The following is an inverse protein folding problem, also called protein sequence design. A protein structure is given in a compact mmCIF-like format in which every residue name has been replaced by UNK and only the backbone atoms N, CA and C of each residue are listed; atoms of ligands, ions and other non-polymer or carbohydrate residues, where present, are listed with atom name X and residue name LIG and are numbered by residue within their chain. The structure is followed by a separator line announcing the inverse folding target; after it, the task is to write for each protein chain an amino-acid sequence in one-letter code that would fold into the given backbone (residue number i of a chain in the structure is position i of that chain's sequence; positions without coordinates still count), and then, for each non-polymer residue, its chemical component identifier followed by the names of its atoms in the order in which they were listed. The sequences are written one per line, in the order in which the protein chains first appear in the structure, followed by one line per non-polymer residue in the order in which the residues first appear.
data_IF_287687838341
#
_entry.id   IF_287687838341
#
_cell.length_a   1.000
_cell.length_b   1.000
_cell.length_c   1.000
_cell.angle_alpha   90.00
_cell.angle_beta   90.00
_cell.angle_gamma   90.00
#
_symmetry.space_group_name_H-M   'P 1'
#
loop_
_entity.id
_entity.type
_entity.pdbx_description
1 polymer ?
#
# COMPACT_ATOMS: atom_id res chain seq x y z
N UNK A 1 -7.90 -3.80 -25.67
CA UNK A 1 -8.51 -2.40 -25.36
C UNK A 1 -8.10 -1.76 -24.08
N UNK A 2 -8.35 -2.92 -22.43
CA UNK A 2 -7.90 -3.23 -21.54
C UNK A 2 -6.21 -2.79 -21.28
N UNK A 3 -5.60 -3.66 -21.94
CA UNK A 3 -4.20 -3.54 -21.98
C UNK A 3 -3.75 -2.33 -22.28
N UNK A 4 -4.11 -1.65 -23.42
CA UNK A 4 -4.19 -0.27 -23.63
C UNK A 4 -4.49 0.94 -22.60
N UNK A 5 -5.43 0.60 -21.81
CA UNK A 5 -5.91 1.97 -21.12
C UNK A 5 -5.24 1.46 -19.83
N UNK A 6 -4.48 0.38 -19.24
CA UNK A 6 -3.48 -0.04 -18.59
C UNK A 6 -2.25 -0.05 -18.76
N UNK A 7 -1.43 0.27 -19.51
CA UNK A 7 -0.66 0.96 -20.33
C UNK A 7 -0.35 2.33 -20.28
N UNK A 8 -1.51 3.05 -20.57
CA UNK A 8 -1.72 4.56 -20.48
C UNK A 8 -1.60 4.79 -18.80
N UNK A 9 -2.73 4.75 -18.44
CA UNK A 9 -2.77 4.53 -16.88
C UNK A 9 -1.13 4.53 -16.17
N UNK A 10 -0.29 3.22 -16.37
CA UNK A 10 0.99 2.83 -15.89
C UNK A 10 1.58 4.32 -16.36
N UNK A 11 2.15 4.15 -17.47
CA UNK A 11 2.79 5.97 -18.09
C UNK A 11 2.60 7.40 -17.12
N UNK A 12 1.23 7.40 -17.44
CA UNK A 12 0.84 8.58 -16.89
C UNK A 12 1.11 8.52 -14.97
N UNK A 13 1.04 7.25 -14.59
CA UNK A 13 1.65 7.28 -13.05
C UNK A 13 3.13 6.96 -13.16
N UNK A 14 4.50 6.60 -14.07
CA UNK A 14 5.39 6.92 -14.16
C UNK A 14 5.62 7.95 -14.63
N UNK A 15 5.24 8.82 -15.73
CA UNK A 15 5.69 10.18 -15.76
C UNK A 15 5.42 11.20 -15.15
N UNK A 16 4.51 11.28 -14.40
CA UNK A 16 3.91 12.78 -13.70
C UNK A 16 3.83 12.16 -12.20
N UNK A 17 3.56 11.28 -11.45
CA UNK A 17 4.05 10.93 -9.75
C UNK A 17 5.45 11.14 -9.17
N UNK A 18 5.53 12.14 -8.55
CA UNK A 18 6.97 12.72 -8.13
C UNK A 18 6.99 12.01 -6.66
N UNK A 19 8.51 11.64 -6.72
CA UNK A 19 8.48 10.64 -5.25
C UNK A 19 8.21 12.29 -3.53
N UNK A 20 8.49 13.34 -4.09
CA UNK A 20 8.09 14.45 -3.03
C UNK A 20 6.97 14.56 -3.02
N UNK A 21 5.83 14.17 -3.69
CA UNK A 21 4.59 14.29 -3.28
C UNK A 21 4.02 13.29 -2.14
N UNK A 22 4.90 12.46 -2.04
CA UNK A 22 5.04 11.38 -0.98
C UNK A 22 5.47 11.71 0.43
N UNK A 23 7.22 12.05 0.21
CA UNK A 23 7.94 12.49 0.71
C UNK A 23 8.40 14.18 0.85
N UNK A 24 7.28 14.99 1.20
CA UNK A 24 7.66 16.67 1.18
C UNK A 24 8.85 16.52 2.05
N UNK A 25 9.69 17.22 1.73
CA UNK A 25 10.74 18.00 2.28
C UNK A 25 10.88 18.61 3.53
N UNK A 26 11.12 18.08 5.00
CA UNK A 26 10.82 18.74 6.11
C UNK A 26 11.73 19.73 5.97
N UNK A 27 11.52 20.87 6.09
CA UNK A 27 12.67 21.76 5.97
C UNK A 27 11.99 22.83 7.05
N UNK A 28 12.08 23.93 8.04
CA UNK A 28 11.50 24.11 9.12
C UNK A 28 10.60 25.33 8.42
N UNK A 29 9.75 26.38 9.04
CA UNK A 29 8.42 27.49 8.62
C UNK A 29 9.08 28.51 8.07
N UNK A 30 10.16 28.80 7.64
CA UNK A 30 10.70 30.19 7.72
C UNK A 30 10.64 30.20 6.02
N UNK A 31 11.53 29.41 4.75
CA UNK A 31 11.60 29.95 3.51
C UNK A 31 11.35 28.39 2.89
N UNK A 32 9.85 27.94 2.12
CA UNK A 32 9.90 27.17 1.50
C UNK A 32 8.05 26.65 0.82
N UNK A 33 7.59 27.50 0.02
CA UNK A 33 6.45 26.85 -0.62
C UNK A 33 6.13 26.00 -0.66
N UNK A 34 6.86 24.92 -0.38
CA UNK A 34 6.64 23.28 -0.77
C UNK A 34 5.71 22.11 0.62
N UNK A 35 5.33 22.77 1.75
CA UNK A 35 5.11 22.03 2.61
C UNK A 35 3.05 21.68 1.70
N UNK A 36 2.86 20.67 2.06
CA UNK A 36 1.72 20.40 1.58
C UNK A 36 0.73 20.60 3.00
N UNK A 37 -0.05 21.85 2.27
CA UNK A 37 -1.18 22.25 3.39
C UNK A 37 -1.95 21.31 3.58
N UNK A 38 -3.31 21.54 4.38
CA UNK A 38 -4.02 20.60 4.57
C UNK A 38 -4.80 20.24 3.88
N UNK A 39 -5.12 21.09 2.71
CA UNK A 39 -6.09 21.12 1.40
C UNK A 39 -5.51 20.08 0.89
N UNK A 40 -4.15 20.06 0.16
CA UNK A 40 -3.51 19.42 -0.59
C UNK A 40 -3.07 17.87 -0.32
N UNK A 41 -3.46 17.48 1.01
CA UNK A 41 -3.62 16.21 1.93
C UNK A 41 -4.97 15.52 1.80
N UNK A 42 -5.76 16.13 1.65
CA UNK A 42 -7.29 16.15 1.47
C UNK A 42 -7.19 15.99 0.03
N UNK A 43 -6.87 16.62 -1.12
CA UNK A 43 -7.02 16.54 -2.85
C UNK A 43 -6.09 15.45 -3.26
N UNK A 44 -6.66 14.11 -4.34
CA UNK A 44 -5.84 13.63 -4.87
C UNK A 44 -4.36 13.89 -5.59
N UNK A 45 -3.78 13.21 -5.92
CA UNK A 45 -2.14 13.92 -6.96
C UNK A 45 -2.41 14.09 -7.88
N UNK A 46 -2.02 15.13 -9.07
CA UNK A 46 -2.27 15.51 -10.79
C UNK A 46 -2.23 14.18 -11.17
N UNK A 47 -1.15 12.86 -10.66
CA UNK A 47 -1.11 11.74 -11.43
C UNK A 47 -2.20 10.82 -11.67
N UNK A 48 -2.83 11.05 -10.07
CA UNK A 48 -3.95 10.37 -9.98
C UNK A 48 -5.23 11.11 -11.13
N UNK A 49 -5.40 12.43 -10.89
CA UNK A 49 -6.22 13.08 -11.48
C UNK A 49 -6.90 12.79 -13.28
N UNK A 50 -5.19 12.38 -13.37
CA UNK A 50 -5.11 12.55 -15.08
C UNK A 50 -5.59 10.82 -15.07
N UNK A 51 -5.29 9.42 -14.12
CA UNK A 51 -5.21 8.64 -14.32
C UNK A 51 -7.13 8.64 -14.28
N UNK A 52 -7.89 9.33 -13.18
CA UNK A 52 -9.11 9.15 -12.85
C UNK A 52 -10.05 9.88 -13.86
N UNK A 53 -9.53 10.65 -14.96
CA UNK A 53 -10.37 11.27 -15.81
C UNK A 53 -9.84 10.01 -16.73
N UNK A 54 -9.19 9.44 -17.40
CA UNK A 54 -9.07 8.15 -18.39
C UNK A 54 -10.20 7.57 -18.04
N UNK A 55 -9.86 6.79 -16.70
CA UNK A 55 -10.75 5.84 -16.71
C UNK A 55 -12.06 6.19 -16.03
N UNK A 56 -12.54 7.36 -15.90
CA UNK A 56 -13.99 8.24 -16.52
C UNK A 56 -14.38 7.78 -17.44
N UNK A 57 -13.68 8.70 -18.56
CA UNK A 57 -14.22 8.72 -19.88
C UNK A 57 -14.15 6.92 -20.74
N UNK A 58 -12.86 5.71 -20.38
CA UNK A 58 -12.90 4.58 -20.06
C UNK A 58 -14.73 3.69 -20.30
N UNK A 59 -14.94 4.08 -18.83
CA UNK A 59 -16.40 3.85 -18.63
C UNK A 59 -17.40 4.31 -18.78
N UNK A 60 -17.28 5.71 -19.55
CA UNK A 60 -18.53 6.59 -20.79
C UNK A 60 -18.55 5.70 -21.41
N UNK A 61 -17.68 5.51 -22.25
CA UNK A 61 -17.22 4.82 -23.73
C UNK A 61 -18.04 3.55 -23.53
N UNK A 62 -17.32 2.69 -22.23
CA UNK A 62 -17.88 1.11 -22.55
C UNK A 62 -19.45 0.96 -21.83
N UNK A 63 -20.15 2.02 -20.93
CA UNK A 63 -21.23 2.02 -20.98
C UNK A 63 -21.98 2.50 -22.36
N UNK A 64 -21.91 3.01 -23.44
CA UNK A 64 -22.08 3.58 -24.43
C UNK A 64 -22.38 2.58 -25.50
N UNK A 65 -21.38 1.83 -25.61
CA UNK A 65 -21.11 0.45 -26.74
C UNK A 65 -21.39 -0.60 -26.08
N UNK A 66 -21.67 -0.79 -24.93
CA UNK A 66 -21.96 -2.61 -24.23
C UNK A 66 -23.15 -2.53 -22.99
N UNK A 67 -23.49 -3.42 -23.13
CA UNK A 67 -24.41 -3.66 -22.02
C UNK A 67 -24.60 -5.15 -21.07
N UNK A 68 -25.26 -5.17 -20.34
CA UNK A 68 -25.35 -6.47 -19.57
C UNK A 68 -24.01 -7.13 -18.83
N UNK A 69 -24.05 -8.30 -19.72
CA UNK A 69 -22.69 -8.96 -18.93
C UNK A 69 -21.38 -8.75 -19.38
N UNK A 70 -21.56 -8.18 -20.58
CA UNK A 70 -20.36 -7.83 -21.55
C UNK A 70 -19.89 -6.48 -21.07
N UNK A 71 -20.84 -5.49 -20.78
CA UNK A 71 -20.34 -4.43 -19.92
C UNK A 71 -19.79 -4.97 -18.37
N UNK A 72 -20.21 -5.52 -17.91
CA UNK A 72 -19.75 -6.43 -16.47
C UNK A 72 -18.50 -6.43 -16.59
N UNK A 73 -17.74 -7.55 -17.31
CA UNK A 73 -17.27 -8.37 -17.60
C UNK A 73 -15.78 -7.26 -18.32
N UNK A 74 -15.81 -6.17 -18.50
CA UNK A 74 -15.34 -5.39 -19.36
C UNK A 74 -14.82 -4.58 -18.08
N UNK A 75 -15.46 -4.16 -17.41
CA UNK A 75 -15.05 -3.04 -16.04
C UNK A 75 -15.04 -3.93 -15.42
N UNK A 76 -15.16 -5.20 -15.15
CA UNK A 76 -14.06 -6.04 -13.95
C UNK A 76 -12.90 -6.51 -14.01
N UNK A 77 -12.58 -6.58 -15.37
CA UNK A 77 -11.24 -7.25 -15.89
C UNK A 77 -10.73 -5.37 -15.70
N UNK A 78 -10.84 -4.96 -16.43
CA UNK A 78 -10.39 -3.34 -16.27
C UNK A 78 -10.27 -2.92 -14.66
N UNK A 79 -10.98 -2.57 -14.11
CA UNK A 79 -10.69 -2.28 -12.88
C UNK A 79 -9.93 -3.14 -12.02
N UNK A 80 -9.84 -4.08 -12.33
CA UNK A 80 -9.30 -5.75 -11.81
C UNK A 80 -7.89 -5.71 -11.71
N UNK A 81 -7.09 -5.19 -12.93
CA UNK A 81 -5.74 -4.88 -13.69
C UNK A 81 -5.40 -3.57 -12.70
N UNK A 82 -6.36 -2.60 -12.54
CA UNK A 82 -5.92 -1.43 -12.52
C UNK A 82 -5.71 -1.09 -10.84
N UNK A 83 -6.75 -2.34 -10.41
CA UNK A 83 -5.73 -2.58 -8.61
C UNK A 83 -4.81 -3.13 -8.52
N UNK A 84 -4.20 -3.92 -9.60
CA UNK A 84 -2.62 -4.67 -9.49
C UNK A 84 -2.11 -3.19 -9.71
N UNK A 85 -1.94 -2.79 -10.81
CA UNK A 85 -0.88 -1.16 -10.95
C UNK A 85 -1.00 -0.33 -10.24
N UNK A 86 -2.07 -0.07 -9.27
CA UNK A 86 -1.92 0.58 -8.23
C UNK A 86 -1.11 0.21 -7.00
N UNK A 87 -1.35 -1.12 -7.03
CA UNK A 87 -0.92 -1.94 -6.00
C UNK A 87 0.46 -1.91 -5.99
N UNK A 88 1.08 -1.81 -7.62
CA UNK A 88 3.03 -1.93 -7.96
C UNK A 88 2.93 -0.55 -8.02
N UNK A 89 2.59 0.67 -8.39
CA UNK A 89 3.00 1.71 -8.32
C UNK A 89 3.20 2.14 -6.89
N UNK A 90 2.25 1.86 -5.75
CA UNK A 90 2.38 2.43 -4.45
C UNK A 90 3.60 1.48 -4.00
N UNK A 91 4.42 0.52 -4.42
CA UNK A 91 5.69 0.00 -3.96
C UNK A 91 6.48 0.60 -4.28
N UNK A 92 6.78 1.51 -5.47
CA UNK A 92 7.67 2.36 -5.84
C UNK A 92 8.33 3.16 -5.01
N UNK A 93 7.29 3.77 -3.67
CA UNK A 93 7.50 5.10 -2.45
C UNK A 93 7.54 4.38 -1.28
N UNK A 94 8.57 5.54 -1.12
CA UNK A 94 8.47 5.89 0.43
C UNK A 94 7.48 6.55 0.93
N UNK A 95 6.63 6.72 1.94
CA UNK A 95 5.63 7.53 2.86
C UNK A 95 6.06 8.23 3.98
N UNK A 96 6.06 9.55 4.07
CA UNK A 96 5.71 10.13 5.35
C UNK A 96 4.68 10.09 5.87
N UNK A 97 4.21 10.52 6.86
CA UNK A 97 2.75 10.52 7.57
C UNK A 97 1.77 11.35 6.20
N UNK A 98 2.04 11.99 6.04
CA UNK A 98 1.77 13.41 5.11
C UNK A 98 1.56 12.93 3.58
N UNK A 99 2.38 12.07 3.50
CA UNK A 99 2.43 11.55 1.92
C UNK A 99 1.64 10.42 1.85
N UNK A 100 1.25 9.58 2.98
CA UNK A 100 0.60 8.30 3.23
C UNK A 100 -1.29 8.83 3.12
N UNK A 101 -1.57 9.89 3.85
CA UNK A 101 -2.53 10.71 4.14
C UNK A 101 -2.92 11.45 2.22
N UNK A 102 -2.29 11.57 1.47
CA UNK A 102 -2.28 12.25 0.49
C UNK A 102 -2.71 10.58 -0.96
N UNK A 103 -2.01 9.68 -0.30
CA UNK A 103 -2.07 8.25 -1.17
C UNK A 103 -3.21 7.68 -0.90
N UNK A 104 -3.90 7.80 0.27
CA UNK A 104 -5.20 7.88 0.99
C UNK A 104 -6.30 8.68 0.09
N UNK A 105 -6.08 9.56 -0.55
CA UNK A 105 -6.95 10.49 -0.85
C UNK A 105 -7.31 10.13 -2.40
N UNK A 106 -5.78 10.09 -2.70
CA UNK A 106 -5.61 8.89 -4.52
C UNK A 106 -6.71 7.80 -4.43
N UNK A 107 -6.09 6.85 -4.03
CA UNK A 107 -7.31 5.67 -3.50
C UNK A 107 -8.56 5.71 -3.29
N UNK A 108 -9.47 7.14 -2.69
CA UNK A 108 -10.88 6.97 -2.42
C UNK A 108 -11.00 7.72 -3.73
N UNK A 109 -10.29 8.71 -4.44
CA UNK A 109 -10.30 9.09 -5.72
C UNK A 109 -10.76 8.20 -6.95
N UNK A 110 -9.99 7.27 -7.07
CA UNK A 110 -10.01 5.87 -7.81
C UNK A 110 -11.09 4.91 -7.47
N UNK A 111 -12.21 4.93 -5.98
CA UNK A 111 -12.81 3.94 -5.82
C UNK A 111 -13.92 4.85 -6.10
N UNK A 112 -14.18 6.39 -5.88
CA UNK A 112 -15.51 6.94 -6.69
C UNK A 112 -15.70 7.01 -8.03
N UNK A 113 -14.35 6.95 -9.11
CA UNK A 113 -14.35 6.57 -10.72
C UNK A 113 -15.10 4.90 -10.71
N UNK A 114 -14.44 4.31 -10.33
CA UNK A 114 -15.03 2.36 -10.10
C UNK A 114 -16.53 2.67 -9.46
N UNK A 115 -16.92 3.84 -8.74
CA UNK A 115 -18.15 3.39 -8.54
C UNK A 115 -19.40 4.24 -9.34
N UNK A 116 -18.99 5.16 -10.20
CA UNK A 116 -19.08 5.37 -11.00
C UNK A 116 -19.26 4.69 -12.70
N UNK A 117 -18.77 4.19 -12.81
CA UNK A 117 -18.87 2.53 -13.62
C UNK A 117 -20.28 1.64 -13.85
N UNK A 118 -20.43 1.88 -12.04
CA UNK A 118 -21.70 0.86 -12.17
C UNK A 118 -22.13 1.00 -10.67
N UNK A 119 -23.46 1.96 -10.46
CA UNK A 119 -24.21 1.81 -9.29
C UNK A 119 -25.47 0.46 -8.47
N UNK A 120 -24.79 -0.21 -7.87
CA UNK A 120 -23.75 -0.17 -7.10
C UNK A 120 -22.23 -1.13 -7.79
N UNK A 121 -21.39 -0.48 -6.90
CA UNK A 121 -20.02 -1.25 -7.83
C UNK A 121 -19.58 -2.61 -7.84
N UNK A 122 -19.42 -2.92 -8.83
CA UNK A 122 -19.59 -4.61 -8.68
C UNK A 122 -18.90 -4.70 -7.29
N UNK A 123 -19.56 -6.39 -6.83
CA UNK A 123 -19.01 -6.62 -5.82
C UNK A 123 -17.59 -6.81 -5.21
N UNK A 124 -16.72 -8.14 -6.33
CA UNK A 124 -15.51 -7.96 -6.59
C UNK A 124 -14.52 -6.79 -6.45
N UNK A 125 -14.88 -5.58 -7.49
CA UNK A 125 -14.21 -4.72 -7.21
C UNK A 125 -14.34 -3.73 -6.20
N UNK A 126 -15.58 -3.31 -5.54
CA UNK A 126 -15.66 -3.09 -4.07
C UNK A 126 -14.55 -3.93 -2.95
N UNK A 127 -14.81 -5.02 -3.03
CA UNK A 127 -13.94 -6.29 -1.99
C UNK A 127 -12.55 -5.50 -2.55
N UNK A 128 -11.34 -5.54 -3.87
CA UNK A 128 -10.57 -4.96 -4.63
C UNK A 128 -9.92 -3.53 -3.41
N UNK A 129 -11.25 -2.59 -3.65
CA UNK A 129 -11.08 -1.38 -3.76
C UNK A 129 -10.64 -1.19 -1.94
N UNK A 130 -12.00 -1.63 -1.21
CA UNK A 130 -11.47 -1.70 0.19
C UNK A 130 -10.16 -2.21 0.65
N UNK A 131 -9.95 -3.44 -0.06
CA UNK A 131 -8.52 -4.20 0.55
C UNK A 131 -7.60 -2.98 0.38
N UNK A 132 -7.26 -2.36 -0.48
CA UNK A 132 -6.58 -1.20 -0.92
C UNK A 132 -6.30 -0.10 0.09
N UNK A 133 -7.73 0.26 0.43
CA UNK A 133 -7.97 1.31 1.02
C UNK A 133 -7.61 0.82 2.80
N UNK A 134 -7.97 -0.25 3.13
CA UNK A 134 -7.23 -0.68 4.41
C UNK A 134 -5.53 -1.06 4.53
N UNK A 135 -5.49 -1.14 3.11
CA UNK A 135 -3.91 -1.65 3.31
C UNK A 135 -3.02 0.18 3.39
N UNK A 136 -3.68 0.96 2.70
CA UNK A 136 -2.95 2.51 3.31
C UNK A 136 -2.96 2.68 4.79
N UNK A 137 -3.78 1.77 5.88
CA UNK A 137 -4.02 2.25 7.36
C UNK A 137 -2.38 1.39 7.89
N UNK A 138 -1.86 0.44 7.13
CA UNK A 138 -0.01 0.32 7.35
C UNK A 138 0.61 1.40 7.29
N UNK A 139 0.80 2.51 6.52
CA UNK A 139 1.32 3.56 6.27
C UNK A 139 1.27 4.94 7.54
N UNK A 140 -0.38 4.31 8.13
CA UNK A 140 -0.46 5.34 8.62
C UNK A 140 -0.56 5.70 10.81
N UNK A 141 -0.43 4.04 10.70
CA UNK A 141 -1.09 4.13 11.83
C UNK A 141 0.84 3.89 12.81
N UNK A 142 0.45 4.54 14.00
CA UNK A 142 1.72 4.47 15.01
C UNK A 142 2.45 2.64 14.76
N UNK A 143 3.72 2.94 15.13
CA UNK A 143 3.99 1.53 14.87
C UNK A 143 3.70 0.40 15.37
N UNK A 144 3.12 0.71 16.80
CA UNK A 144 2.78 -0.38 17.77
C UNK A 144 1.48 -0.97 17.41
N UNK A 145 0.47 -0.33 16.74
CA UNK A 145 -0.51 -0.75 16.14
C UNK A 145 -0.46 -1.61 14.46
N UNK A 146 0.55 -1.54 13.91
CA UNK A 146 1.03 -1.84 13.02
C UNK A 146 0.30 -3.80 12.98
N UNK A 147 0.98 -4.37 14.14
CA UNK A 147 1.02 -6.27 14.46
C UNK A 147 -0.54 -5.88 14.37
N UNK A 148 -1.05 -5.64 15.76
CA UNK A 148 -2.89 -5.61 15.54
C UNK A 148 -3.38 -5.28 14.28
N UNK A 149 -3.18 -4.69 13.23
CA UNK A 149 -3.46 -3.83 12.22
C UNK A 149 -3.46 -4.86 11.60
N UNK A 150 -2.08 -5.40 10.93
CA UNK A 150 -1.79 -6.61 10.05
C UNK A 150 -2.36 -8.26 10.23
N UNK A 151 -2.55 -8.69 11.66
CA UNK A 151 -2.89 -10.10 12.17
C UNK A 151 -4.81 -9.96 12.00
N UNK A 152 -5.24 -8.59 12.49
CA UNK A 152 -6.46 -8.11 12.64
C UNK A 152 -7.35 -7.50 10.99
N UNK A 153 -7.24 -6.58 11.13
CA UNK A 153 -7.90 -6.34 10.09
C UNK A 153 -7.69 -6.55 8.60
N UNK A 154 -6.00 -6.42 8.39
CA UNK A 154 -6.09 -7.11 7.04
C UNK A 154 -5.52 -8.05 6.75
N UNK A 155 -5.78 -9.37 8.03
CA UNK A 155 -5.28 -10.75 8.20
C UNK A 155 -4.17 -11.30 7.03
N UNK A 156 -2.93 -10.55 6.91
CA UNK A 156 -1.70 -10.72 6.22
C UNK A 156 -1.02 -11.51 7.00
N UNK A 157 -0.50 -12.13 5.96
CA UNK A 157 1.16 -12.85 6.60
C UNK A 157 2.25 -11.81 6.86
N UNK A 158 2.86 -12.20 7.96
CA UNK A 158 3.87 -11.29 7.84
C UNK A 158 4.73 -11.18 6.54
N UNK A 159 4.95 -12.38 6.19
CA UNK A 159 5.67 -11.81 4.66
C UNK A 159 5.13 -11.47 3.50
N UNK A 160 4.11 -11.21 3.73
CA UNK A 160 3.17 -10.14 2.50
C UNK A 160 3.04 -8.85 3.01
N UNK A 161 2.92 -8.58 4.80
CA UNK A 161 2.51 -6.91 5.07
C UNK A 161 4.02 -6.25 5.04
N UNK A 162 5.21 -6.46 5.26
CA UNK A 162 6.67 -6.25 5.17
C UNK A 162 6.63 -5.97 3.79
N UNK A 163 6.11 -6.11 2.38
CA UNK A 163 6.05 -5.35 1.14
C UNK A 163 5.60 -4.00 1.45
N UNK A 164 4.82 -3.83 2.21
CA UNK A 164 3.85 -2.65 2.30
C UNK A 164 4.39 -1.92 3.77
N UNK A 165 4.92 -2.74 5.19
CA UNK A 165 5.50 -1.94 5.97
C UNK A 165 6.49 -1.32 5.23
N UNK A 166 7.26 -1.74 4.70
CA UNK A 166 9.24 -1.23 4.16
C UNK A 166 8.79 0.21 3.44
N UNK A 167 7.54 0.52 3.44
CA UNK A 167 7.73 1.67 2.13
C UNK A 167 7.07 2.93 3.33
N UNK A 168 7.02 2.62 4.62
CA UNK A 168 7.12 3.68 5.65
C UNK A 168 8.46 4.49 5.46
N UNK A 169 8.35 5.88 5.58
CA UNK A 169 9.86 6.48 5.86
C UNK A 169 10.42 6.41 7.35
N UNK A 170 9.89 5.95 8.44
CA UNK A 170 10.10 5.25 9.70
C UNK A 170 10.57 3.79 9.36
N UNK A 171 10.63 2.90 8.69
CA UNK A 171 10.70 1.60 8.53
C UNK A 171 12.15 1.21 9.11
N UNK A 172 13.06 1.97 8.95
CA UNK A 172 14.45 1.72 9.73
C UNK A 172 14.18 1.93 11.14
N UNK A 173 13.76 2.93 11.22
CA UNK A 173 13.89 3.83 12.92
C UNK A 173 13.04 3.26 13.86
N UNK A 174 11.59 2.96 13.46
CA UNK A 174 10.84 2.49 14.00
C UNK A 174 11.29 1.20 15.23
N UNK A 175 10.70 0.60 16.16
CA UNK A 175 11.10 0.01 16.67
C UNK A 175 9.93 -0.25 17.67
N UNK A 176 9.21 -1.77 17.26
CA UNK A 176 8.02 -2.18 18.56
C UNK A 176 8.20 -2.91 19.62
N UNK A 177 8.64 -2.74 21.14
CA UNK A 177 8.44 -3.44 21.87
C UNK A 177 10.32 -4.11 22.19
N UNK A 178 10.92 -2.74 21.30
CA UNK A 178 12.58 -3.02 21.16
C UNK A 178 12.67 -3.79 19.90
N UNK A 179 11.93 -4.40 19.40
CA UNK A 179 12.89 -4.87 17.80
C UNK A 179 12.39 -4.36 16.45
N UNK A 180 13.24 -4.32 15.74
CA UNK A 180 12.67 -3.15 14.18
C UNK A 180 12.01 -4.03 13.81
N UNK A 181 10.98 -2.77 12.78
CA UNK A 181 9.65 -3.64 12.05
C UNK A 181 10.32 -4.57 11.37
N UNK A 182 11.23 -4.44 10.89
CA UNK A 182 12.37 -5.90 9.71
C UNK A 182 11.97 -7.50 10.69
N UNK A 183 12.56 -7.14 12.05
CA UNK A 183 12.52 -8.27 13.10
C UNK A 183 10.87 -8.87 12.89
N UNK A 184 10.15 -7.85 13.56
CA UNK A 184 8.65 -8.46 13.57
C UNK A 184 7.96 -8.67 12.47
N UNK A 185 8.13 -7.89 11.10
CA UNK A 185 7.61 -8.66 9.90
C UNK A 185 8.34 -9.68 8.81
N UNK A 186 9.71 -9.50 8.75
CA UNK A 186 10.44 -10.42 8.33
C UNK A 186 11.04 -11.49 8.98
N UNK A 187 10.66 -12.10 9.78
CA UNK A 187 11.48 -13.24 10.71
C UNK A 187 10.24 -14.33 10.61
N UNK A 188 9.43 -15.31 10.21
CA UNK A 188 9.47 -16.54 10.57
C UNK A 188 10.28 -17.03 11.34
N UNK A 189 9.84 -17.19 12.99
CA UNK A 189 10.24 -17.93 13.90
C UNK A 189 11.61 -17.92 14.15
N UNK A 190 12.60 -17.05 14.71
CA UNK A 190 13.77 -17.24 15.78
C UNK A 190 12.99 -17.53 17.18
N UNK A 191 13.02 -18.70 17.58
CA UNK A 191 12.31 -19.15 18.47
C UNK A 191 13.80 -19.06 19.62
N UNK A 192 14.25 -18.28 20.77
CA UNK A 192 15.10 -18.04 21.48
C UNK A 192 15.80 -19.02 21.88
N UNK A 193 16.59 -19.77 21.45
CA UNK A 193 17.72 -20.84 22.11
C UNK A 193 17.22 -21.29 23.29
N UNK A 194 16.51 -22.78 23.48
CA UNK A 194 16.56 -23.54 24.36
C UNK A 194 17.94 -24.14 24.89
N UNK A 195 18.77 -23.57 25.96
CA UNK A 195 19.78 -23.92 26.40
C UNK A 195 19.93 -25.33 26.76
N UNK A 196 20.53 -25.83 25.46
CA UNK A 196 20.88 -27.35 25.87
C UNK A 196 22.06 -27.76 26.67
N UNK A 197 21.97 -27.98 27.83
CA UNK A 197 23.21 -27.99 28.77
C UNK A 197 24.05 -29.19 28.11
N UNK A 198 25.29 -28.88 27.27
CA UNK A 198 26.03 -29.89 26.80
C UNK A 198 27.27 -30.10 28.60
N UNK A 199 26.97 -30.96 29.07
CA UNK A 199 27.66 -31.63 30.20
C UNK A 199 28.25 -32.73 30.14
N UNK A 200 29.40 -32.62 29.00
CA UNK A 200 30.48 -33.43 28.70
C UNK A 200 31.64 -33.22 29.07
N UNK A 201 32.41 -34.08 30.45
CA UNK A 201 33.86 -34.45 30.88
C UNK A 201 33.85 -34.87 31.86
N UNK A 202 34.37 -36.27 32.14
CA UNK A 202 35.56 -36.68 31.48
C UNK A 202 36.88 -36.70 32.29
N UNK A 203 37.33 -37.88 32.62
CA UNK A 203 38.14 -38.47 33.48
C UNK A 203 38.35 -38.45 35.10
N UNK A 204 38.86 -39.05 35.36
CA UNK A 204 39.93 -40.44 35.72
C UNK A 204 40.93 -40.31 36.58
N UNK A 205 40.90 -41.40 37.48
CA UNK A 205 42.17 -41.50 39.06
C UNK A 205 41.54 -41.88 39.84
N UNK A 206 41.93 -42.37 40.65
CA UNK A 206 42.81 -43.46 40.41
C UNK A 206 43.33 -44.28 42.08
N UNK A 207 43.46 -45.39 41.98
CA UNK A 207 44.15 -45.97 43.16
C UNK A 207 43.46 -45.60 44.74
N UNK A 208 42.99 -47.10 45.63
CA UNK A 208 43.33 -48.16 46.30
C UNK A 208 42.89 -49.31 46.77
#
# INVERSE_FOLDING_TARGET
LVDMLVIQAEKILMCAQRPSEFQPPTGGAAQQPHYLDAAALDRPTDACRLVMALLEEAGRAAREALDGGNLASLLLELGGRMHATWLNHMQQFTFSPAGALRWRSDVAGYTSVLRGWAPPLLPPLEARMASLAALCGVLLVEPEQLLPLVNGSLRLDHREAIKYVRLRQDFSTARVQGRSLQQVFGGGDAVPGGQQAGGGGGGGGGRR
#
